data_IF_437623272463
#
_entry.id   IF_437623272463
#
_cell.length_a   1.000
_cell.length_b   1.000
_cell.length_c   1.000
_cell.angle_alpha   90.00
_cell.angle_beta   90.00
_cell.angle_gamma   90.00
#
_symmetry.space_group_name_H-M   'P 1'
#
loop_
_entity.id
_entity.type
_entity.pdbx_description
1 polymer ?
#
# COMPACT_ATOMS: atom_id res chain seq x y z
N UNK A 1 46.22 -48.98 1.63
CA UNK A 1 46.71 -47.78 1.35
C UNK A 1 45.26 -46.90 1.24
N UNK A 2 45.16 -46.67 2.12
CA UNK A 2 43.35 -45.86 1.99
C UNK A 2 42.87 -44.75 3.40
N UNK A 3 43.54 -44.51 3.81
CA UNK A 3 43.71 -43.81 4.96
C UNK A 3 43.60 -41.75 4.85
N UNK A 4 44.80 -42.14 4.14
CA UNK A 4 45.55 -40.28 3.89
C UNK A 4 44.61 -39.39 3.21
N UNK A 5 43.83 -39.86 2.62
CA UNK A 5 43.02 -39.01 1.19
C UNK A 5 41.61 -38.71 2.08
N UNK A 6 41.06 -39.41 3.01
CA UNK A 6 40.08 -38.78 4.04
C UNK A 6 40.33 -38.10 4.50
N UNK A 7 41.31 -37.89 5.67
CA UNK A 7 41.68 -37.20 6.52
C UNK A 7 41.94 -35.63 6.34
N UNK A 8 42.56 -35.76 4.60
CA UNK A 8 43.05 -34.61 4.21
C UNK A 8 41.94 -34.08 3.70
N UNK A 9 40.64 -34.42 3.44
CA UNK A 9 39.46 -33.63 2.55
C UNK A 9 38.43 -33.17 4.10
N UNK A 10 38.44 -34.16 5.34
CA UNK A 10 38.25 -34.07 6.47
C UNK A 10 38.25 -32.71 6.78
N UNK A 11 39.79 -32.25 6.99
CA UNK A 11 40.75 -31.27 7.44
C UNK A 11 40.37 -29.83 6.63
N UNK A 12 40.19 -29.93 5.40
CA UNK A 12 39.86 -28.95 4.40
C UNK A 12 38.41 -28.44 4.65
N UNK A 13 37.45 -29.59 4.72
CA UNK A 13 35.84 -29.39 5.25
C UNK A 13 36.05 -28.55 6.34
N UNK A 14 36.91 -29.00 7.12
CA UNK A 14 36.46 -28.37 8.56
C UNK A 14 37.08 -27.08 8.67
N UNK A 15 38.32 -26.55 7.95
CA UNK A 15 38.68 -25.37 7.79
C UNK A 15 37.94 -24.13 6.66
N UNK A 16 36.99 -24.71 5.37
CA UNK A 16 36.38 -24.32 4.45
C UNK A 16 34.86 -24.06 5.67
N UNK A 17 34.21 -25.07 6.68
CA UNK A 17 33.29 -24.43 7.32
C UNK A 17 33.91 -23.38 8.42
N UNK A 18 35.27 -23.25 9.03
CA UNK A 18 35.33 -22.21 9.87
C UNK A 18 35.67 -20.93 9.20
N UNK A 19 36.04 -20.87 8.15
CA UNK A 19 36.14 -20.04 7.23
C UNK A 19 34.73 -19.06 7.09
N UNK A 20 34.09 -20.00 6.29
CA UNK A 20 32.32 -20.02 6.71
C UNK A 20 31.95 -19.30 7.62
N UNK A 21 32.58 -19.35 8.78
CA UNK A 21 31.57 -19.18 10.30
C UNK A 21 31.81 -18.08 10.04
N UNK A 22 33.27 -17.23 10.51
CA UNK A 22 33.96 -16.20 10.68
C UNK A 22 33.63 -15.11 9.92
N UNK A 23 32.92 -15.36 8.29
CA UNK A 23 32.44 -14.44 8.01
C UNK A 23 31.21 -13.86 7.52
N UNK A 24 30.51 -14.58 8.65
CA UNK A 24 29.31 -13.90 8.98
C UNK A 24 28.82 -13.22 10.23
N UNK A 25 29.86 -12.82 10.97
CA UNK A 25 29.91 -11.99 11.89
C UNK A 25 30.28 -10.73 12.32
N UNK A 26 29.82 -10.12 10.81
CA UNK A 26 30.03 -8.68 10.95
C UNK A 26 28.59 -8.03 10.32
N UNK A 27 27.91 -8.23 10.77
CA UNK A 27 26.30 -7.00 10.43
C UNK A 27 26.51 -6.54 12.17
N UNK A 28 27.13 -5.25 11.85
CA UNK A 28 27.27 -4.20 13.05
C UNK A 28 25.77 -3.51 12.64
N UNK A 29 24.33 -3.81 13.42
CA UNK A 29 23.47 -3.13 13.14
C UNK A 29 23.39 -1.77 13.80
N UNK A 30 23.73 -0.62 12.27
CA UNK A 30 23.75 1.03 13.40
C UNK A 30 22.39 0.86 13.17
N UNK A 31 21.05 1.30 13.95
CA UNK A 31 20.09 2.19 14.59
C UNK A 31 20.34 3.58 14.01
N UNK A 32 19.38 3.75 13.06
CA UNK A 32 19.42 5.10 12.68
C UNK A 32 18.91 5.71 13.63
N UNK A 33 19.75 7.02 13.68
CA UNK A 33 19.63 8.36 15.09
C UNK A 33 18.52 9.18 14.43
N UNK A 34 16.76 8.79 14.87
CA UNK A 34 16.29 9.76 14.43
C UNK A 34 16.25 11.01 15.13
N UNK A 35 16.63 12.08 14.47
CA UNK A 35 17.14 13.47 15.07
C UNK A 35 15.41 14.21 14.45
N UNK A 36 14.97 14.28 15.65
CA UNK A 36 13.77 14.98 15.75
C UNK A 36 14.20 16.15 15.52
N UNK A 37 13.82 16.65 14.01
CA UNK A 37 14.04 18.09 13.86
C UNK A 37 12.43 19.25 14.19
N UNK A 38 12.62 19.83 15.19
CA UNK A 38 11.11 20.20 15.44
C UNK A 38 10.78 21.31 14.53
N UNK A 39 10.44 21.25 13.60
CA UNK A 39 9.52 22.07 12.06
C UNK A 39 8.80 23.42 12.92
N UNK A 40 9.23 24.47 12.98
CA UNK A 40 8.37 25.88 12.99
C UNK A 40 6.98 25.41 13.13
N UNK A 41 6.28 25.88 14.15
CA UNK A 41 4.79 25.73 14.47
C UNK A 41 4.48 27.23 13.11
N UNK A 42 3.51 26.84 12.54
CA UNK A 42 3.36 27.89 11.69
C UNK A 42 2.23 28.57 12.60
N UNK A 43 3.02 30.08 12.86
CA UNK A 43 2.05 31.03 13.55
C UNK A 43 0.65 31.38 12.77
N UNK A 44 -0.50 31.34 13.42
CA UNK A 44 -1.93 31.50 13.13
C UNK A 44 -2.18 32.76 12.29
N UNK A 45 -2.65 32.68 11.06
CA UNK A 45 -3.34 33.56 9.82
C UNK A 45 -4.17 34.41 11.07
N UNK A 46 -3.44 36.01 10.57
CA UNK A 46 -4.73 37.14 11.22
C UNK A 46 -6.14 37.22 10.19
N UNK A 47 -7.30 36.82 10.88
CA UNK A 47 -7.92 36.73 10.31
C UNK A 47 -8.81 38.14 9.68
N UNK A 48 -8.73 38.33 8.34
CA UNK A 48 -9.52 39.80 7.58
C UNK A 48 -10.92 39.54 7.75
N UNK A 49 -11.41 40.24 8.12
CA UNK A 49 -13.13 40.21 7.94
C UNK A 49 -13.70 40.13 6.23
N UNK A 50 -13.82 38.94 5.99
CA UNK A 50 -14.47 38.66 4.25
C UNK A 50 -16.04 39.34 4.29
N UNK A 51 -16.47 40.22 2.97
CA UNK A 51 -16.91 40.74 2.90
C UNK A 51 -18.61 40.17 2.79
N UNK A 52 -19.47 40.00 3.41
CA UNK A 52 -20.56 39.45 3.52
C UNK A 52 -21.54 39.70 2.46
N UNK A 53 -21.31 38.45 1.24
CA UNK A 53 -22.29 38.99 0.63
C UNK A 53 -23.34 37.72 0.51
N UNK A 54 -24.56 38.17 0.63
CA UNK A 54 -25.54 37.47 1.09
C UNK A 54 -26.47 37.07 -0.62
N UNK A 55 -26.17 35.44 -0.96
CA UNK A 55 -26.65 34.62 -1.73
C UNK A 55 -27.98 34.19 -1.38
N UNK A 56 -28.88 33.96 -1.85
CA UNK A 56 -29.95 33.63 -1.75
C UNK A 56 -30.44 32.08 -1.50
N UNK A 57 -30.86 31.73 -0.73
CA UNK A 57 -30.74 30.22 -0.66
C UNK A 57 -31.52 29.68 -1.46
N UNK A 58 -30.37 28.94 -2.70
CA UNK A 58 -31.24 27.83 -3.23
C UNK A 58 -31.29 26.57 -3.00
N UNK A 59 -32.51 25.70 -3.47
CA UNK A 59 -33.57 25.26 -2.43
C UNK A 59 -32.80 23.89 -1.75
N UNK A 60 -32.16 24.22 -0.26
CA UNK A 60 -31.37 22.60 -0.19
C UNK A 60 -32.21 21.46 -0.60
N UNK A 61 -31.20 20.45 -1.10
CA UNK A 61 -31.54 19.32 -1.62
C UNK A 61 -30.98 18.48 0.04
N UNK A 62 -32.51 18.21 0.40
CA UNK A 62 -32.26 17.15 1.40
C UNK A 62 -31.28 16.04 1.14
N UNK A 63 -30.11 16.29 1.59
CA UNK A 63 -28.96 14.85 1.26
C UNK A 63 -29.65 13.71 1.27
N UNK A 64 -30.28 12.71 0.59
CA UNK A 64 -30.90 11.42 0.34
C UNK A 64 -29.72 10.24 1.19
N UNK A 65 -30.27 10.29 2.58
CA UNK A 65 -28.59 9.32 3.17
C UNK A 65 -28.64 8.05 2.51
N UNK A 66 -27.52 7.87 2.33
CA UNK A 66 -27.19 6.66 1.38
C UNK A 66 -27.32 5.49 2.70
N UNK A 67 -28.16 4.01 1.94
CA UNK A 67 -27.71 2.82 2.50
C UNK A 67 -27.14 2.16 2.10
N UNK A 68 -25.84 2.29 1.46
CA UNK A 68 -24.98 1.32 0.77
C UNK A 68 -24.16 0.88 1.88
N UNK A 69 -23.84 -0.81 1.65
CA UNK A 69 -23.46 -1.35 2.65
C UNK A 69 -22.22 -2.21 1.78
N UNK A 70 -22.22 -1.79 0.76
CA UNK A 70 -20.92 -3.03 0.26
C UNK A 70 -20.09 -1.91 -0.59
N UNK A 71 -18.78 -1.56 -0.83
CA UNK A 71 -18.12 -1.01 -1.57
C UNK A 71 -17.91 -1.10 -2.81
N UNK A 72 -17.53 -0.36 -3.63
CA UNK A 72 -17.44 -1.09 -5.08
C UNK A 72 -16.09 -0.87 -6.12
N UNK A 73 -15.40 -2.04 -6.76
CA UNK A 73 -14.31 -1.88 -7.41
C UNK A 73 -14.38 -1.09 -8.97
N UNK A 74 -13.78 0.16 -8.73
CA UNK A 74 -13.30 0.47 -10.45
C UNK A 74 -12.45 0.31 -10.65
N UNK A 75 -12.41 0.55 -12.64
CA UNK A 75 -10.65 0.16 -12.99
C UNK A 75 -10.36 1.24 -13.25
N UNK A 76 -8.93 1.64 -13.87
CA UNK A 76 -8.39 2.39 -14.20
C UNK A 76 -6.89 2.82 -14.72
N UNK A 77 -6.56 3.21 -15.61
CA UNK A 77 -5.05 3.62 -16.25
C UNK A 77 -4.56 4.56 -15.77
N UNK A 78 -3.20 4.31 -15.01
CA UNK A 78 -2.31 5.30 -14.89
C UNK A 78 -1.50 5.60 -15.27
N UNK A 79 -1.63 6.77 -16.35
CA UNK A 79 0.01 6.74 -17.22
C UNK A 79 1.20 7.01 -16.04
N UNK A 80 2.48 6.30 -16.31
CA UNK A 80 3.36 6.76 -15.34
C UNK A 80 4.54 7.05 -16.45
N UNK A 81 5.83 7.95 -16.09
CA UNK A 81 6.54 8.70 -16.74
C UNK A 81 7.65 7.72 -16.95
N UNK A 82 8.03 6.64 -15.31
CA UNK A 82 8.85 6.40 -15.35
C UNK A 82 8.61 4.63 -16.27
N UNK A 83 7.51 4.33 -16.36
CA UNK A 83 7.35 2.77 -17.06
C UNK A 83 6.87 3.17 -18.36
N UNK A 84 7.30 2.52 -19.67
CA UNK A 84 6.63 2.86 -21.25
C UNK A 84 5.69 2.79 -21.21
N UNK A 85 4.51 2.17 -20.55
CA UNK A 85 3.48 1.57 -20.29
C UNK A 85 2.51 2.06 -19.19
N UNK A 86 1.25 2.15 -19.49
CA UNK A 86 0.23 3.02 -18.18
C UNK A 86 0.32 1.67 -17.43
N UNK A 87 -0.07 1.82 -16.06
CA UNK A 87 -0.38 0.78 -14.78
C UNK A 87 -1.76 0.53 -14.39
N UNK A 88 -2.42 -0.62 -15.20
CA UNK A 88 -4.58 -0.47 -14.64
C UNK A 88 -4.33 -0.77 -12.87
N UNK A 89 -4.76 -0.28 -12.74
CA UNK A 89 -5.38 -0.27 -11.18
C UNK A 89 -6.60 -0.57 -10.88
N UNK A 90 -6.86 -1.31 -10.08
CA UNK A 90 -7.83 -1.23 -9.05
C UNK A 90 -8.54 -0.80 -8.24
N UNK A 91 -9.12 -0.50 -8.28
CA UNK A 91 -9.70 1.30 -6.84
C UNK A 91 -10.87 0.61 -5.79
N UNK A 92 -11.07 -0.13 -4.76
CA UNK A 92 -12.22 -0.34 -3.82
C UNK A 92 -12.74 1.61 -3.64
N UNK A 93 -13.67 1.59 -3.42
CA UNK A 93 -14.36 2.89 -3.30
C UNK A 93 -15.62 2.68 -1.99
N UNK A 94 -15.17 2.99 -0.88
CA UNK A 94 -15.85 2.26 0.45
C UNK A 94 -17.67 2.84 0.05
N UNK A 95 -18.46 2.24 0.87
CA UNK A 95 -19.78 2.15 0.91
C UNK A 95 -20.48 4.10 0.75
N UNK A 96 -20.87 4.53 -0.22
CA UNK A 96 -21.49 5.71 -0.30
C UNK A 96 -20.48 6.65 -0.51
N UNK A 97 -19.90 6.64 -1.46
CA UNK A 97 -18.82 7.07 -1.57
C UNK A 97 -19.00 8.53 -2.68
N UNK A 98 -19.82 8.07 -3.63
CA UNK A 98 -20.43 9.07 -4.32
C UNK A 98 -21.76 9.72 -3.87
N UNK A 99 -22.03 9.45 -2.80
CA UNK A 99 -23.18 10.57 -1.71
C UNK A 99 -22.41 11.50 -0.98
N UNK A 100 -21.40 11.45 -0.60
CA UNK A 100 -20.39 12.56 0.45
C UNK A 100 -19.63 13.19 -0.55
N UNK A 101 -20.59 14.50 -0.71
CA UNK A 101 -19.33 15.62 -1.01
C UNK A 101 -18.47 16.32 -0.03
N UNK A 102 -17.45 16.85 -0.35
CA UNK A 102 -16.62 17.51 0.64
C UNK A 102 -15.54 16.33 1.48
N UNK A 103 -15.82 15.06 1.18
CA UNK A 103 -14.79 14.12 2.21
C UNK A 103 -13.42 13.98 1.48
N UNK A 104 -12.60 14.03 2.16
CA UNK A 104 -11.56 13.34 2.18
C UNK A 104 -10.92 12.21 2.41
N UNK A 105 -10.59 11.05 1.68
CA UNK A 105 -10.45 9.41 1.83
C UNK A 105 -9.02 9.36 2.36
N UNK A 106 -8.62 8.74 3.19
CA UNK A 106 -7.34 8.44 3.19
C UNK A 106 -6.78 6.91 2.32
N UNK A 107 -5.73 6.58 1.67
CA UNK A 107 -5.51 5.88 0.31
C UNK A 107 -4.53 4.41 1.30
N UNK A 108 -5.02 3.67 1.46
CA UNK A 108 -4.14 2.02 1.35
C UNK A 108 -3.84 1.64 -0.50
N UNK A 109 -2.86 1.56 -0.37
CA UNK A 109 -2.06 0.50 -1.66
C UNK A 109 -1.65 -0.61 -1.32
N UNK A 110 -2.37 -1.62 -1.50
CA UNK A 110 -1.88 -2.98 -1.62
C UNK A 110 -1.79 -3.87 -2.32
N UNK A 111 -0.24 -4.26 -2.47
CA UNK A 111 0.17 -4.85 -3.30
C UNK A 111 0.29 -6.48 -3.55
N UNK A 112 -0.01 -6.93 -4.31
CA UNK A 112 -0.04 -8.74 -4.30
C UNK A 112 1.68 -9.11 -4.20
N UNK A 113 1.20 -10.62 -3.72
CA UNK A 113 2.62 -11.37 -3.98
C UNK A 113 2.82 -11.64 -5.11
N UNK A 114 4.15 -12.12 -5.33
CA UNK A 114 4.98 -12.51 -6.09
C UNK A 114 4.04 -13.65 -6.62
N UNK A 115 3.81 -14.37 -7.88
CA UNK A 115 3.40 -14.67 -8.94
C UNK A 115 1.50 -14.66 -8.85
N UNK A 116 1.35 -13.33 -8.36
CA UNK A 116 -0.38 -13.08 -8.04
C UNK A 116 -0.93 -11.78 -9.06
N UNK A 117 -1.58 -11.88 -9.36
CA UNK A 117 -2.42 -10.23 -9.66
C UNK A 117 -2.48 -9.55 -9.29
N UNK A 118 -3.29 -8.52 -9.27
CA UNK A 118 -3.93 -7.14 -8.91
C UNK A 118 -5.91 -8.08 -8.29
N UNK A 119 -6.13 -8.49 -8.84
CA UNK A 119 -7.34 -9.58 -7.97
C UNK A 119 -7.26 -10.55 -7.09
N UNK A 120 -5.90 -10.78 -6.28
CA UNK A 120 -5.58 -11.39 -5.02
C UNK A 120 -5.79 -11.50 -4.08
N UNK A 121 -6.45 -9.68 -4.03
CA UNK A 121 -6.46 -9.65 -2.25
C UNK A 121 -8.47 -9.84 -2.45
N UNK A 122 -8.87 -9.26 -4.15
CA UNK A 122 -10.52 -9.83 -3.96
C UNK A 122 -10.59 -11.03 -3.68
N UNK A 123 -10.25 -12.02 -4.35
CA UNK A 123 -10.37 -13.50 -4.09
C UNK A 123 -10.42 -14.00 -3.08
N UNK A 124 -9.14 -13.30 -1.81
CA UNK A 124 -9.12 -13.87 -0.63
C UNK A 124 -10.42 -13.29 -0.22
N UNK A 125 -11.01 -12.48 -0.02
CA UNK A 125 -12.16 -11.27 0.73
C UNK A 125 -11.92 -10.58 1.29
N UNK A 126 -10.67 -9.71 1.23
CA UNK A 126 -10.28 -8.39 1.55
C UNK A 126 -11.44 -7.71 1.81
N UNK A 127 -11.84 -7.25 0.72
CA UNK A 127 -13.16 -5.93 0.56
C UNK A 127 -14.14 -6.20 1.48
N UNK A 128 -14.64 -7.56 1.33
CA UNK A 128 -15.65 -7.99 2.00
C UNK A 128 -15.66 -7.61 3.25
N UNK A 129 -14.38 -8.04 3.69
CA UNK A 129 -14.16 -8.13 5.28
C UNK A 129 -14.27 -6.51 6.09
N UNK A 130 -13.21 -5.48 4.72
CA UNK A 130 -13.15 -4.30 4.96
C UNK A 130 -14.66 -3.51 5.12
N UNK A 131 -15.61 -3.46 4.04
CA UNK A 131 -17.18 -3.11 4.14
C UNK A 131 -17.41 -3.99 5.86
N UNK A 132 -17.14 -4.82 6.61
CA UNK A 132 -17.91 -5.41 7.43
C UNK A 132 -17.28 -4.59 8.88
N UNK A 133 -15.61 -4.19 8.74
CA UNK A 133 -15.03 -3.42 9.69
C UNK A 133 -15.63 -1.95 9.33
N UNK A 134 -15.96 -1.35 8.56
CA UNK A 134 -16.66 -0.34 8.28
C UNK A 134 -18.25 -0.22 9.17
N UNK A 135 -19.19 -0.90 8.63
CA UNK A 135 -20.40 -1.38 9.21
C UNK A 135 -20.42 -1.53 10.41
N UNK A 136 -19.01 -1.64 11.02
CA UNK A 136 -18.76 -2.17 12.82
C UNK A 136 -18.19 -0.77 13.38
N UNK A 137 -17.59 0.23 12.54
CA UNK A 137 -17.01 1.29 12.73
C UNK A 137 -15.86 1.33 13.45
N UNK A 138 -15.10 -0.01 13.35
CA UNK A 138 -14.08 0.07 13.84
C UNK A 138 -12.74 0.24 12.69
N UNK A 139 -13.31 0.69 11.54
CA UNK A 139 -12.08 1.49 10.65
C UNK A 139 -12.64 2.32 10.23
N UNK A 140 -12.25 4.18 9.73
CA UNK A 140 -13.27 4.98 8.95
C UNK A 140 -12.54 4.44 7.60
N UNK A 141 -14.14 5.32 6.58
CA UNK A 141 -14.25 4.53 5.55
C UNK A 141 -12.88 5.30 4.48
N UNK A 142 -12.45 3.92 3.47
CA UNK A 142 -10.59 4.48 3.04
C UNK A 142 -11.17 3.95 1.80
N UNK A 143 -10.11 4.31 0.99
CA UNK A 143 -9.25 3.93 -0.47
C UNK A 143 -9.05 2.34 -0.34
N UNK A 144 -8.95 1.71 -1.27
CA UNK A 144 -7.75 0.79 -1.51
C UNK A 144 -7.14 0.49 -3.39
N UNK A 145 -6.28 0.99 -2.95
CA UNK A 145 -5.68 0.67 -4.66
C UNK A 145 -4.68 -1.01 -5.14
N UNK A 146 -5.32 -1.45 -5.61
CA UNK A 146 -4.60 -2.61 -6.16
C UNK A 146 -3.81 -2.36 -7.66
N UNK A 147 -2.11 -2.29 -7.63
CA UNK A 147 -2.21 -2.10 -8.55
C UNK A 147 -1.42 -3.01 -9.73
N UNK A 148 -1.85 -3.74 -10.52
CA UNK A 148 -0.82 -4.40 -11.67
C UNK A 148 0.30 -4.61 -11.82
N UNK A 149 1.12 -5.80 -11.34
CA UNK A 149 2.56 -5.04 -12.23
C UNK A 149 2.96 -5.74 -13.56
N UNK A 150 3.36 -4.90 -14.18
CA UNK A 150 3.34 -4.98 -15.67
C UNK A 150 5.00 -5.52 -15.85
N UNK A 151 6.04 -5.91 -15.42
CA UNK A 151 7.23 -6.10 -15.70
C UNK A 151 7.83 -7.37 -14.71
N UNK A 152 6.92 -7.90 -13.78
CA UNK A 152 7.19 -9.64 -13.04
C UNK A 152 6.45 -10.25 -13.94
N UNK A 153 5.37 -9.75 -14.12
CA UNK A 153 4.47 -10.58 -14.80
C UNK A 153 4.96 -11.03 -16.65
N UNK A 154 5.77 -10.38 -16.96
CA UNK A 154 6.78 -10.48 -18.25
C UNK A 154 6.54 -11.83 -19.10
N UNK A 155 6.33 -12.68 -18.25
CA UNK A 155 6.56 -14.37 -19.05
C UNK A 155 5.10 -15.30 -18.27
N UNK A 156 4.25 -14.55 -18.00
CA UNK A 156 3.20 -15.43 -16.95
C UNK A 156 1.99 -15.79 -18.61
N UNK A 157 2.20 -15.06 -19.52
CA UNK A 157 1.02 -14.80 -20.55
C UNK A 157 1.63 -15.30 -22.31
N UNK A 158 2.55 -15.98 -22.43
CA UNK A 158 2.91 -16.91 -23.30
C UNK A 158 3.48 -18.46 -23.09
N UNK A 159 1.73 -19.09 -23.32
CA UNK A 159 1.76 -20.72 -23.77
C UNK A 159 0.41 -20.77 -23.96
#
# INVERSE_FOLDING_TARGET
MTDHQTSFNLLNLLKISLILMVGISACSYRAPRIQITETPIPQPAQLTPEKSQTEFPSPTQTAVPCTETNGNVVESDVPSELLTEPVSVKIYLPPCYNSQSGVSYSVLYMLHGQTSMDDQWVRIGLLTKIDELIAEKKVQPFLIVLPTEIRSNANSGQS
#
